data_IF_660799994978
#
_entry.id   IF_660799994978
#
_cell.length_a   1.000
_cell.length_b   1.000
_cell.length_c   1.000
_cell.angle_alpha   90.00
_cell.angle_beta   90.00
_cell.angle_gamma   90.00
#
_symmetry.space_group_name_H-M   'P 1'
#
loop_
_entity.id
_entity.type
_entity.pdbx_description
1 polymer ?
#
# COMPACT_ATOMS: atom_id res chain seq x y z
N UNK A 1 -4.42 -6.63 -5.21
CA UNK A 1 -3.99 -8.66 -5.98
C UNK A 1 -2.97 -8.31 -6.90
N UNK A 2 -1.18 -8.29 -6.72
CA UNK A 2 -0.44 -7.64 -7.89
C UNK A 2 0.80 -8.15 -7.54
N UNK A 3 1.01 -8.20 -6.50
CA UNK A 3 2.51 -8.87 -6.46
C UNK A 3 2.82 -10.10 -5.76
N UNK A 4 1.77 -11.28 -5.82
CA UNK A 4 2.27 -12.41 -5.44
C UNK A 4 1.18 -13.37 -6.49
N UNK A 5 0.62 -13.29 -7.72
CA UNK A 5 -0.08 -13.84 -8.59
C UNK A 5 0.59 -14.35 -9.99
N UNK A 6 1.99 -14.48 -10.21
CA UNK A 6 2.99 -14.55 -10.95
C UNK A 6 4.11 -15.05 -10.91
N UNK A 7 4.42 -15.99 -9.76
CA UNK A 7 5.76 -16.18 -9.88
C UNK A 7 4.93 -17.69 -9.55
N UNK A 8 5.31 -18.39 -10.50
CA UNK A 8 5.49 -20.49 -10.95
C UNK A 8 6.18 -20.99 -10.53
N UNK A 9 6.96 -20.37 -8.82
CA UNK A 9 7.58 -21.03 -7.49
C UNK A 9 6.93 -21.31 -7.10
N UNK A 10 6.55 -22.66 -6.65
CA UNK A 10 6.07 -22.92 -5.65
C UNK A 10 7.47 -23.02 -4.37
N UNK A 11 7.74 -22.20 -3.89
CA UNK A 11 8.54 -22.62 -2.91
C UNK A 11 8.16 -23.61 -1.95
N UNK A 12 7.90 -25.15 -1.89
CA UNK A 12 7.21 -26.18 -0.77
C UNK A 12 7.21 -25.57 0.53
N UNK A 13 7.75 -24.47 1.18
CA UNK A 13 7.31 -24.03 2.25
C UNK A 13 6.22 -23.04 2.58
N UNK A 14 5.96 -22.06 1.35
CA UNK A 14 5.00 -21.03 1.07
C UNK A 14 4.37 -21.10 -0.32
N UNK A 15 3.22 -21.86 0.31
CA UNK A 15 1.68 -21.76 -0.67
C UNK A 15 1.08 -20.22 -1.42
N UNK A 16 0.99 -20.09 -2.25
CA UNK A 16 0.15 -18.98 -2.71
C UNK A 16 -1.23 -17.97 -1.70
N UNK A 17 -2.23 -19.37 -1.26
CA UNK A 17 -2.90 -19.29 -0.02
C UNK A 17 -2.64 -18.36 1.21
N UNK A 18 -1.36 -18.46 1.53
CA UNK A 18 -0.89 -17.80 2.73
C UNK A 18 -0.75 -16.91 2.84
N UNK A 19 -0.39 -16.26 0.95
CA UNK A 19 0.00 -14.41 0.85
C UNK A 19 -1.16 -13.76 0.26
N UNK A 20 -1.94 -15.08 -0.09
CA UNK A 20 -3.40 -14.14 0.20
C UNK A 20 -4.34 -13.57 1.02
N UNK A 21 -4.40 -15.02 2.33
CA UNK A 21 -4.82 -14.53 3.06
C UNK A 21 -4.17 -13.71 4.10
N UNK A 22 -2.57 -13.16 4.30
CA UNK A 22 -2.13 -12.52 4.80
C UNK A 22 -2.46 -11.02 3.86
N UNK A 23 -2.33 -11.31 3.28
CA UNK A 23 -2.71 -9.64 2.47
C UNK A 23 -3.66 -9.42 2.71
N UNK A 24 -5.12 -10.37 2.51
CA UNK A 24 -6.57 -9.54 3.73
C UNK A 24 -6.25 -9.29 4.85
N UNK A 25 -5.71 -10.19 5.75
CA UNK A 25 -6.07 -10.06 6.92
C UNK A 25 -5.47 -8.48 7.15
N UNK A 26 -3.94 -8.19 6.77
CA UNK A 26 -3.14 -7.12 6.46
C UNK A 26 -4.13 -5.81 6.38
N UNK A 27 -4.75 -5.73 5.38
CA UNK A 27 -5.34 -4.99 4.68
C UNK A 27 -6.25 -4.87 5.55
N UNK A 28 -7.39 -5.44 6.31
CA UNK A 28 -8.06 -5.57 6.97
C UNK A 28 -7.67 -4.50 8.18
N UNK A 29 -6.38 -4.86 8.66
CA UNK A 29 -5.88 -4.56 9.67
C UNK A 29 -5.83 -3.08 9.90
N UNK A 30 -5.05 -2.69 8.10
CA UNK A 30 -4.54 -1.54 7.78
C UNK A 30 -5.75 -0.60 7.32
N UNK A 31 -6.91 -1.24 7.33
CA UNK A 31 -7.71 0.01 7.39
C UNK A 31 -8.77 0.31 8.50
N UNK A 32 -8.58 -0.81 9.39
CA UNK A 32 -9.08 -0.81 10.72
C UNK A 32 -8.01 0.55 11.73
N UNK A 33 -7.14 0.23 11.31
CA UNK A 33 -5.98 1.45 12.32
C UNK A 33 -5.88 2.52 11.10
N UNK A 34 -6.18 2.64 10.45
CA UNK A 34 -6.93 3.94 9.20
C UNK A 34 -7.67 4.44 10.01
N UNK A 35 -8.65 3.73 10.14
CA UNK A 35 -10.12 4.24 10.67
C UNK A 35 -9.69 5.22 11.99
N UNK A 36 -9.25 4.35 12.80
CA UNK A 36 -8.99 4.30 14.44
C UNK A 36 -8.41 6.11 14.05
N UNK A 37 -7.12 5.93 13.65
CA UNK A 37 -5.89 6.91 13.10
C UNK A 37 -6.84 8.39 12.92
N UNK A 38 -7.64 8.51 11.94
CA UNK A 38 -8.40 9.37 11.67
C UNK A 38 -9.13 10.07 12.38
N UNK A 39 -10.41 8.91 12.89
CA UNK A 39 -10.93 9.24 14.67
C UNK A 39 -10.13 9.73 15.39
N UNK A 40 -8.69 9.58 16.13
CA UNK A 40 -8.21 10.42 17.11
C UNK A 40 -7.87 11.72 16.46
N UNK A 41 -7.36 11.56 15.21
CA UNK A 41 -6.87 12.94 15.23
C UNK A 41 -8.26 13.78 14.94
N UNK A 42 -9.31 13.47 14.22
CA UNK A 42 -10.27 13.93 14.40
C UNK A 42 -11.12 14.65 15.78
N UNK A 43 -10.79 14.38 16.26
CA UNK A 43 -11.21 14.32 17.68
C UNK A 43 -10.44 14.75 18.97
N UNK A 44 -8.83 15.03 18.33
CA UNK A 44 -8.05 15.32 18.85
C UNK A 44 -7.82 17.24 18.97
N UNK A 45 -8.46 17.90 20.63
CA UNK A 45 -8.62 19.30 20.77
C UNK A 45 -7.58 20.01 20.15
N UNK A 46 -6.11 19.52 20.00
CA UNK A 46 -5.24 20.47 20.14
C UNK A 46 -4.98 20.72 18.23
N UNK A 47 -5.66 19.95 17.34
CA UNK A 47 -5.81 20.12 15.99
C UNK A 47 -6.67 21.30 15.58
N UNK A 48 -8.00 20.78 15.98
CA UNK A 48 -9.03 21.11 15.49
C UNK A 48 -9.13 21.31 14.05
N UNK A 49 -8.95 20.12 13.85
CA UNK A 49 -9.46 20.08 12.29
C UNK A 49 -10.55 20.36 11.46
N UNK A 50 -11.26 19.74 12.22
CA UNK A 50 -13.26 19.84 11.91
C UNK A 50 -13.16 18.46 10.66
N UNK A 51 -14.40 17.99 10.46
CA UNK A 51 -14.71 17.28 9.42
C UNK A 51 -14.28 17.00 8.23
N UNK A 52 -14.86 18.80 7.79
CA UNK A 52 -13.94 19.35 6.47
C UNK A 52 -12.76 19.26 6.26
N UNK A 53 -11.95 19.05 7.00
CA UNK A 53 -10.67 19.03 6.70
C UNK A 53 -9.95 17.83 6.54
N UNK A 54 -10.76 16.53 7.10
CA UNK A 54 -10.58 14.88 7.20
C UNK A 54 -11.18 14.83 5.85
N UNK A 55 -12.22 15.41 4.94
CA UNK A 55 -12.41 14.51 3.74
C UNK A 55 -12.43 15.65 2.37
N UNK A 56 -11.74 17.10 2.96
CA UNK A 56 -11.23 17.58 1.45
C UNK A 56 -10.11 18.63 2.18
N UNK A 57 -9.00 18.00 0.88
CA UNK A 57 -7.29 18.03 0.78
C UNK A 57 -7.50 19.08 1.15
N UNK A 58 -5.78 19.56 1.74
CA UNK A 58 -5.69 20.86 2.60
C UNK A 58 -6.47 22.04 2.62
N UNK A 59 -8.01 21.89 3.06
CA UNK A 59 -8.38 22.43 3.99
C UNK A 59 -8.77 22.66 5.23
N UNK A 60 -7.32 22.12 5.61
CA UNK A 60 -6.91 22.28 7.40
C UNK A 60 -6.29 23.57 7.77
N UNK A 61 -6.55 24.39 8.34
CA UNK A 61 -5.27 25.71 8.79
C UNK A 61 -4.18 24.66 9.23
N UNK A 62 -4.59 23.38 9.96
CA UNK A 62 -3.19 23.17 10.73
C UNK A 62 -2.57 22.07 9.83
N UNK A 63 -1.60 22.82 9.23
CA UNK A 63 -0.34 21.91 8.60
C UNK A 63 -0.90 21.67 7.56
N UNK A 64 -1.47 22.64 6.05
CA UNK A 64 -2.44 22.41 5.35
C UNK A 64 -1.53 21.00 4.28
N UNK A 65 -0.01 21.30 4.16
CA UNK A 65 0.50 20.37 3.03
C UNK A 65 0.28 19.11 3.84
N UNK A 66 0.62 18.64 5.08
CA UNK A 66 0.78 17.41 5.83
C UNK A 66 -0.54 16.71 5.62
N UNK A 67 -1.07 17.88 5.99
CA UNK A 67 -2.63 16.85 6.57
C UNK A 67 -3.42 16.59 5.08
N UNK A 68 -3.54 17.49 4.04
CA UNK A 68 -3.53 17.47 2.81
C UNK A 68 -3.19 15.98 2.03
N UNK A 69 -1.99 15.74 2.18
CA UNK A 69 -1.29 14.67 1.72
C UNK A 69 -1.72 13.15 2.57
N UNK A 70 -2.18 13.49 3.89
CA UNK A 70 -3.01 12.52 4.60
C UNK A 70 -4.33 12.01 4.04
N UNK A 71 -5.13 12.85 3.42
CA UNK A 71 -6.09 13.13 2.89
C UNK A 71 -6.37 12.48 1.29
N UNK A 72 -5.63 12.55 0.89
CA UNK A 72 -5.59 12.10 -0.06
C UNK A 72 -4.70 10.54 -0.76
N UNK A 73 -4.16 10.65 0.34
CA UNK A 73 -3.97 8.90 0.88
C UNK A 73 -5.16 8.02 0.99
N UNK A 74 -5.59 8.60 2.08
CA UNK A 74 -7.03 8.28 2.63
C UNK A 74 -7.87 8.19 1.27
N UNK A 75 -8.44 9.28 0.60
CA UNK A 75 -9.39 8.98 -0.70
C UNK A 75 -9.14 8.20 -1.41
N UNK A 76 -7.30 7.81 -1.71
CA UNK A 76 -6.49 6.89 -2.73
C UNK A 76 -7.24 5.31 -2.00
N UNK A 77 -6.85 5.36 -0.81
CA UNK A 77 -6.77 3.95 -0.01
C UNK A 77 -9.14 3.70 -0.02
N UNK A 78 -9.68 4.69 -0.14
CA UNK A 78 -11.33 4.21 -0.17
C UNK A 78 -11.47 4.01 -1.43
N UNK A 79 -11.33 4.79 -2.65
CA UNK A 79 -11.10 4.37 -3.70
C UNK A 79 -10.45 2.74 -4.14
N UNK A 80 -9.72 2.29 -3.36
CA UNK A 80 -8.79 0.91 -4.29
C UNK A 80 -9.57 0.11 -3.61
N UNK A 81 -10.48 0.33 -2.05
CA UNK A 81 -10.99 -0.45 -1.13
C UNK A 81 -12.44 -0.79 -1.81
N UNK A 82 -13.37 0.08 -2.10
CA UNK A 82 -14.60 0.73 -2.79
C UNK A 82 -14.69 -0.34 -4.34
N UNK A 83 -13.51 0.02 -4.91
CA UNK A 83 -13.65 -0.75 -6.30
C UNK A 83 -12.98 -2.16 -6.30
N UNK A 84 -12.36 -2.70 -5.29
CA UNK A 84 -12.15 -3.89 -4.73
C UNK A 84 -13.23 -4.63 -4.09
N UNK A 85 -14.46 -3.72 -3.76
CA UNK A 85 -15.34 -4.75 -3.25
C UNK A 85 -16.42 -4.99 -4.43
N UNK A 86 -16.50 -4.10 -5.56
CA UNK A 86 -17.11 -3.88 -6.44
C UNK A 86 -16.51 -4.41 -7.88
N UNK A 87 -15.13 -5.45 -7.42
CA UNK A 87 -14.69 -5.89 -8.35
C UNK A 87 -15.25 -6.79 -9.37
N UNK A 88 -16.57 -7.44 -8.99
CA UNK A 88 -17.32 -8.43 -9.81
C UNK A 88 -17.99 -7.39 -10.91
N UNK A 89 -17.99 -5.99 -10.17
CA UNK A 89 -19.26 -5.38 -11.78
C UNK A 89 -18.65 -4.51 -12.56
N UNK A 90 -16.96 -4.19 -11.77
CA UNK A 90 -15.91 -3.08 -12.80
C UNK A 90 -15.08 -3.70 -13.96
N UNK A 91 -15.52 -4.98 -13.93
CA UNK A 91 -13.95 -5.76 -15.27
C UNK A 91 -12.90 -5.50 -14.30
N UNK A 92 -11.80 -6.96 -15.28
CA UNK A 92 -10.97 -7.16 -14.61
C UNK A 92 -9.81 -5.81 -14.68
N UNK A 93 -9.76 -5.57 -15.90
CA UNK A 93 -9.14 -4.14 -16.03
C UNK A 93 -8.86 -2.62 -15.65
N UNK A 94 -10.53 -2.52 -15.46
CA UNK A 94 -10.68 -1.32 -14.20
C UNK A 94 -9.94 -1.75 -12.89
N UNK A 95 -10.69 -2.51 -12.21
CA UNK A 95 -10.32 -2.99 -11.09
C UNK A 95 -8.75 -2.71 -10.86
N UNK A 96 -8.21 -3.28 -11.97
CA UNK A 96 -6.39 -2.97 -12.03
C UNK A 96 -6.05 -1.77 -11.84
N UNK A 97 -6.48 -0.93 -12.75
CA UNK A 97 -6.01 0.35 -13.06
C UNK A 97 -5.89 1.22 -11.72
N UNK A 98 -7.59 1.36 -11.10
CA UNK A 98 -7.45 1.72 -9.77
C UNK A 98 -6.46 0.97 -8.49
N UNK A 99 -6.79 -0.27 -9.25
CA UNK A 99 -5.87 -0.91 -7.48
C UNK A 99 -4.50 -0.46 -7.76
N UNK A 100 -3.91 0.10 -8.85
CA UNK A 100 -2.14 0.15 -9.10
C UNK A 100 -1.97 1.71 -7.78
N UNK A 101 -2.88 2.70 -7.93
CA UNK A 101 -3.22 3.54 -6.79
C UNK A 101 -2.76 2.93 -5.28
N UNK A 102 -2.56 2.04 -5.29
CA UNK A 102 -1.80 1.42 -4.22
C UNK A 102 -0.72 2.00 -3.45
N UNK A 103 0.18 1.58 -4.69
CA UNK A 103 1.51 2.12 -4.82
C UNK A 103 1.58 3.71 -4.85
N UNK A 104 1.08 4.60 -5.22
CA UNK A 104 0.82 6.01 -4.81
C UNK A 104 0.50 6.05 -3.44
N UNK A 105 -0.62 5.85 -3.35
CA UNK A 105 -1.35 5.99 -1.64
C UNK A 105 -0.34 5.84 -0.67
N UNK A 106 0.92 4.58 -0.73
CA UNK A 106 1.49 4.45 0.49
C UNK A 106 3.09 5.37 0.79
N UNK A 107 3.71 6.17 -0.37
CA UNK A 107 4.09 6.99 -0.45
C UNK A 107 3.96 7.96 0.33
N UNK A 108 2.42 8.33 -0.19
CA UNK A 108 1.67 9.76 0.56
C UNK A 108 1.53 9.28 1.93
N UNK A 109 0.82 8.18 2.49
CA UNK A 109 1.17 8.06 3.59
C UNK A 109 2.30 8.05 4.50
N UNK A 110 3.48 7.55 3.79
CA UNK A 110 4.92 7.97 4.89
C UNK A 110 5.31 9.49 4.64
N UNK A 111 5.05 10.36 3.72
CA UNK A 111 5.58 11.47 3.54
C UNK A 111 4.78 12.27 4.61
N UNK A 112 3.17 11.91 4.88
CA UNK A 112 2.52 12.68 5.50
C UNK A 112 3.03 11.83 7.38
N UNK A 113 3.09 11.44 7.56
CA UNK A 113 3.41 11.00 8.86
C UNK A 113 5.14 11.30 9.28
N UNK A 114 5.85 11.08 8.40
CA UNK A 114 7.46 12.30 8.25
C UNK A 114 6.91 13.54 8.90
N UNK A 115 5.77 13.96 8.29
CA UNK A 115 5.79 15.90 8.23
C UNK A 115 4.83 16.51 9.23
N UNK A 116 3.60 15.34 9.36
CA UNK A 116 2.77 15.73 10.23
C UNK A 116 3.16 15.19 11.89
N UNK A 117 3.72 14.16 12.56
CA UNK A 117 3.83 13.43 13.15
C UNK A 117 4.63 14.75 14.20
N UNK A 118 4.32 15.14 15.27
CA UNK A 118 5.09 15.48 16.50
C UNK A 118 6.60 14.83 17.07
N UNK A 119 6.42 13.76 17.04
CA UNK A 119 7.49 12.52 16.84
C UNK A 119 7.93 11.91 16.17
N UNK A 120 8.01 12.53 15.41
CA UNK A 120 8.63 11.47 13.93
C UNK A 120 9.74 11.26 13.56
N UNK A 121 10.53 12.24 13.79
CA UNK A 121 11.62 11.74 14.30
C UNK A 121 12.50 11.34 15.04
N UNK A 122 11.40 10.44 16.44
CA UNK A 122 12.09 9.64 17.30
C UNK A 122 12.32 8.60 16.90
N UNK A 123 13.36 8.04 17.59
CA UNK A 123 14.10 6.70 17.01
C UNK A 123 13.26 5.30 16.71
N UNK A 124 12.53 5.32 17.49
CA UNK A 124 11.60 4.09 16.98
C UNK A 124 10.85 4.56 15.98
N UNK A 125 9.80 5.77 15.81
CA UNK A 125 9.62 6.11 14.89
C UNK A 125 10.14 6.25 13.36
N UNK A 126 11.29 6.65 13.57
CA UNK A 126 12.29 6.35 12.42
C UNK A 126 12.93 4.62 12.29
N UNK A 127 12.72 3.61 13.33
CA UNK A 127 13.02 2.52 13.08
C UNK A 127 11.40 1.59 12.49
N UNK A 128 10.25 2.26 13.05
CA UNK A 128 9.61 1.28 12.51
C UNK A 128 9.53 1.90 10.77
N UNK A 129 9.29 3.30 10.59
CA UNK A 129 9.48 3.27 8.88
C UNK A 129 10.00 3.09 8.65
N UNK A 130 11.47 3.15 8.57
CA UNK A 130 12.77 2.64 8.32
C UNK A 130 12.60 0.68 7.77
N UNK A 131 12.30 0.44 8.78
CA UNK A 131 11.84 -1.29 8.05
C UNK A 131 10.93 -0.93 7.86
N UNK A 132 9.28 -0.90 7.61
CA UNK A 132 8.49 -0.89 6.80
C UNK A 132 8.76 -0.45 5.60
N UNK A 133 9.63 0.57 5.27
CA UNK A 133 10.29 0.85 4.11
C UNK A 133 11.19 -0.04 3.27
N UNK A 134 12.31 -0.90 4.06
CA UNK A 134 12.91 -1.79 3.75
C UNK A 134 12.21 -2.63 3.15
N UNK A 135 11.00 -3.41 4.40
CA UNK A 135 10.76 -4.60 3.89
C UNK A 135 10.10 -4.61 2.33
N UNK A 136 9.21 -3.57 2.26
CA UNK A 136 8.25 -3.15 1.02
C UNK A 136 9.43 -3.22 -0.17
N UNK A 137 10.77 -2.38 -0.08
CA UNK A 137 11.39 -2.38 -0.95
C UNK A 137 12.07 -3.63 -1.05
N UNK A 138 12.87 -4.59 -0.64
CA UNK A 138 13.54 -5.62 -0.43
C UNK A 138 12.25 -6.96 -1.18
N UNK A 139 10.64 -6.65 -0.62
CA UNK A 139 9.38 -7.23 -1.83
C UNK A 139 9.27 -6.98 -3.38
N UNK A 140 9.70 -5.36 -3.18
CA UNK A 140 9.88 -4.90 -4.91
C UNK A 140 11.90 -5.94 -5.70
N UNK A 141 12.18 -5.35 -4.95
CA UNK A 141 13.90 -6.04 -5.55
C UNK A 141 13.45 -7.63 -5.92
N UNK A 142 12.96 -8.17 -5.14
CA UNK A 142 12.57 -9.45 -4.91
C UNK A 142 11.99 -10.16 -6.31
N UNK A 143 10.68 -8.97 -6.23
CA UNK A 143 10.07 -9.37 -7.46
C UNK A 143 10.42 -9.44 -9.07
N UNK A 144 11.27 -8.18 -8.88
CA UNK A 144 11.77 -7.44 -9.86
C UNK A 144 12.81 -8.46 -10.59
N UNK A 145 13.86 -8.90 -9.72
CA UNK A 145 14.89 -10.45 -10.11
C UNK A 145 14.36 -11.35 -10.04
N UNK A 146 13.32 -11.71 -9.66
CA UNK A 146 12.42 -13.35 -10.02
C UNK A 146 11.41 -12.87 -11.03
N UNK A 147 11.54 -11.68 -11.63
CA UNK A 147 11.07 -11.36 -13.09
C UNK A 147 11.90 -12.19 -14.01
N UNK A 148 13.19 -11.70 -13.88
CA UNK A 148 14.19 -11.98 -14.98
C UNK A 148 14.63 -13.48 -14.94
N UNK A 149 14.85 -13.86 -13.76
CA UNK A 149 15.11 -15.31 -13.75
C UNK A 149 14.49 -16.06 -14.47
N UNK A 150 13.11 -16.25 -14.06
CA UNK A 150 12.11 -17.36 -15.18
C UNK A 150 12.05 -16.87 -16.39
N UNK A 151 12.13 -15.57 -17.35
CA UNK A 151 12.18 -15.67 -18.13
C UNK A 151 13.51 -16.09 -19.31
N UNK A 152 14.41 -16.19 -18.65
CA UNK A 152 16.28 -16.59 -19.18
C UNK A 152 15.55 -17.96 -19.25
N UNK A 153 15.20 -18.64 -18.16
CA UNK A 153 14.89 -20.62 -18.12
C UNK A 153 14.10 -20.87 -19.02
N UNK A 154 13.21 -19.73 -19.55
CA UNK A 154 11.86 -19.92 -20.46
C UNK A 154 12.61 -19.92 -21.92
N UNK A 155 13.59 -18.77 -22.42
CA UNK A 155 14.37 -18.54 -23.31
C UNK A 155 14.83 -20.57 -23.35
N UNK A 156 15.87 -20.65 -22.18
CA UNK A 156 16.62 -21.61 -22.54
C UNK A 156 16.25 -23.32 -23.29
N UNK A 157 15.03 -23.21 -22.31
CA UNK A 157 14.07 -24.71 -22.33
C UNK A 157 13.61 -24.38 -24.07
N UNK A 158 12.99 -23.44 -24.52
CA UNK A 158 12.44 -23.03 -25.88
C UNK A 158 13.76 -23.52 -26.87
N UNK A 159 15.20 -22.46 -26.71
CA UNK A 159 16.15 -23.15 -27.46
C UNK A 159 16.64 -24.55 -27.57
N UNK A 160 16.06 -25.38 -26.33
CA UNK A 160 16.45 -26.57 -26.22
C UNK A 160 15.54 -27.29 -26.68
N UNK A 161 14.43 -27.16 -27.23
CA UNK A 161 13.74 -27.69 -28.46
C UNK A 161 13.74 -27.72 -29.47
N UNK A 162 14.42 -26.56 -30.28
CA UNK A 162 14.60 -26.30 -31.29
C UNK A 162 15.83 -27.16 -32.17
N UNK A 163 16.65 -27.08 -31.73
CA UNK A 163 17.99 -28.19 -31.96
C UNK A 163 17.72 -29.73 -32.31
#
# INVERSE_FOLDING_TARGET
>A
MGILTVVRWQSPSWPRFLTVQLHRNLALLSVGFLALHIVTAVVDPFTSLGLVAAAIPFASSYRPLWVGLGVVSMDLTIAIVVTSLLRDRLGQRAWRAVHWLAYASWPLAVVHSLGAGSDAFAPWMLAITGACVATVGAAVVWRMTSASSNRDLLEAVVRRDIQ
#
